data_IF_784692303089
#
_entry.id   IF_784692303089
#
_cell.length_a   1.000
_cell.length_b   1.000
_cell.length_c   1.000
_cell.angle_alpha   90.00
_cell.angle_beta   90.00
_cell.angle_gamma   90.00
#
_symmetry.space_group_name_H-M   'P 1'
#
loop_
_entity.id
_entity.type
_entity.pdbx_description
1 polymer ?
#
# COMPACT_ATOMS: atom_id res chain seq x y z
N UNK A 1 10.68 -1.10 4.23
CA UNK A 1 10.36 -2.45 4.23
C UNK A 1 11.28 -3.31 3.26
N UNK A 2 11.70 -4.74 3.58
CA UNK A 2 12.61 -5.56 2.49
C UNK A 2 11.32 -5.69 1.60
N UNK A 3 11.94 -5.34 0.79
CA UNK A 3 10.85 -5.95 -0.96
C UNK A 3 10.71 -7.24 -1.06
N UNK A 4 11.59 -7.88 -0.18
CA UNK A 4 11.18 -9.28 -0.04
C UNK A 4 10.60 -9.94 1.03
N UNK A 5 9.97 -9.13 1.29
CA UNK A 5 9.29 -9.48 2.98
C UNK A 5 8.30 -9.90 2.73
N UNK A 6 6.98 -9.92 3.91
CA UNK A 6 5.61 -10.13 3.64
C UNK A 6 5.00 -9.44 2.96
N UNK A 7 5.11 -8.27 3.63
CA UNK A 7 4.50 -7.14 3.29
C UNK A 7 5.69 -6.07 3.29
N UNK A 8 5.46 -4.77 2.89
CA UNK A 8 5.63 -3.54 2.77
C UNK A 8 4.40 -2.12 3.18
N UNK A 9 5.21 -1.71 4.80
CA UNK A 9 4.10 -1.18 5.45
C UNK A 9 5.08 0.91 5.07
N UNK A 10 4.56 1.59 5.73
CA UNK A 10 4.79 3.06 5.50
C UNK A 10 3.67 3.91 6.65
N UNK A 11 4.67 4.45 7.43
CA UNK A 11 4.25 5.20 8.33
C UNK A 11 4.30 6.90 7.99
N UNK A 12 3.16 7.79 7.87
CA UNK A 12 2.94 9.33 8.05
C UNK A 12 2.37 9.88 9.08
N UNK A 13 3.72 10.63 9.59
CA UNK A 13 3.72 11.07 10.80
C UNK A 13 3.62 12.71 10.63
N UNK A 14 3.12 13.72 11.00
CA UNK A 14 2.60 14.83 11.50
C UNK A 14 1.67 15.26 9.86
N UNK A 15 1.02 14.42 9.74
CA UNK A 15 -0.45 14.88 8.93
C UNK A 15 -1.38 15.28 9.31
N UNK A 16 -1.92 16.42 8.94
CA UNK A 16 -2.92 17.56 9.67
C UNK A 16 -4.23 16.55 9.59
N UNK A 17 -5.13 16.71 10.68
CA UNK A 17 -6.24 16.20 11.29
C UNK A 17 -7.77 16.95 10.05
N UNK A 18 -8.51 16.23 10.06
CA UNK A 18 -9.80 16.37 9.13
C UNK A 18 -9.12 16.33 7.71
N UNK A 19 -8.61 16.38 6.84
CA UNK A 19 -8.02 16.13 5.59
C UNK A 19 -8.83 14.67 5.25
N UNK A 20 -9.79 14.98 4.31
CA UNK A 20 -9.97 13.60 3.17
C UNK A 20 -9.23 12.59 2.85
N UNK A 21 -9.41 11.13 2.80
CA UNK A 21 -7.81 10.29 2.50
C UNK A 21 -9.28 9.37 2.00
N UNK A 22 -8.87 8.83 0.81
CA UNK A 22 -9.81 8.13 0.27
C UNK A 22 -9.15 6.49 -0.15
N UNK A 23 -8.90 5.55 0.15
CA UNK A 23 -8.50 4.48 -0.40
C UNK A 23 -8.39 3.75 -1.53
N UNK A 24 -9.51 4.58 -2.33
CA UNK A 24 -9.64 3.97 -3.87
C UNK A 24 -8.69 5.48 -4.56
N UNK A 25 -8.07 6.71 -4.14
CA UNK A 25 -7.11 7.67 -4.41
C UNK A 25 -5.66 6.81 -4.48
N UNK A 26 -5.79 6.39 -3.07
CA UNK A 26 -4.28 5.93 -2.78
C UNK A 26 -3.69 4.51 -3.58
N UNK A 27 -4.66 3.47 -3.95
CA UNK A 27 -4.53 2.11 -4.65
C UNK A 27 -4.75 2.32 -6.08
N UNK A 28 -5.61 3.41 -6.70
CA UNK A 28 -5.23 4.10 -7.95
C UNK A 28 -3.97 5.13 -8.32
N UNK A 29 -2.95 5.39 -7.15
CA UNK A 29 -1.63 5.89 -7.41
C UNK A 29 -0.85 4.89 -7.06
N UNK A 30 -1.08 3.43 -6.55
CA UNK A 30 -0.18 2.49 -6.21
C UNK A 30 0.10 2.17 -7.70
N UNK A 31 -1.66 1.46 -8.38
CA UNK A 31 -1.57 0.67 -9.68
C UNK A 31 -0.75 1.14 -10.92
N UNK A 32 -0.75 2.67 -10.68
CA UNK A 32 -0.07 3.59 -11.60
C UNK A 32 1.49 3.36 -11.58
N UNK A 33 1.92 2.77 -10.28
CA UNK A 33 3.58 2.57 -10.12
C UNK A 33 3.64 1.21 -10.42
N UNK A 34 3.08 0.08 -10.50
CA UNK A 34 3.09 -0.94 -10.79
C UNK A 34 3.73 -1.50 -12.09
N UNK A 35 5.05 -1.84 -12.39
CA UNK A 35 6.21 -2.34 -13.51
C UNK A 35 5.02 -3.33 -14.40
N UNK A 36 4.89 -3.57 -15.41
CA UNK A 36 4.43 -4.52 -15.86
C UNK A 36 2.81 -4.08 -16.77
N UNK A 37 2.36 -3.04 -17.03
CA UNK A 37 1.13 -2.80 -17.89
C UNK A 37 1.50 -3.34 -19.47
N UNK A 38 2.87 -3.46 -19.70
CA UNK A 38 2.83 -3.69 -20.86
C UNK A 38 3.15 -5.24 -21.20
N UNK A 39 2.79 -6.38 -22.20
CA UNK A 39 2.73 -7.93 -22.40
C UNK A 39 4.15 -8.57 -22.64
N UNK A 40 5.13 -7.58 -22.12
CA UNK A 40 6.61 -8.26 -22.46
C UNK A 40 7.00 -8.72 -21.01
N UNK A 41 6.53 -8.12 -20.16
CA UNK A 41 6.80 -8.67 -18.46
C UNK A 41 6.18 -9.65 -17.82
N UNK A 42 6.65 -10.51 -16.80
CA UNK A 42 6.06 -11.40 -16.47
C UNK A 42 5.07 -10.54 -15.50
N UNK A 43 3.62 -10.59 -15.88
CA UNK A 43 2.36 -10.17 -14.69
C UNK A 43 3.05 -10.70 -13.25
N UNK A 44 3.60 -10.14 -12.70
CA UNK A 44 3.62 -10.35 -11.05
C UNK A 44 2.50 -9.92 -10.74
N UNK A 45 1.62 -11.13 -10.21
CA UNK A 45 -0.47 -10.89 -9.74
C UNK A 45 0.10 -10.12 -8.56
N UNK A 46 0.99 -9.60 -8.25
CA UNK A 46 0.50 -8.60 -6.39
C UNK A 46 -0.68 -8.05 -6.80
N UNK A 47 -1.11 -8.14 -6.19
CA UNK A 47 -2.65 -7.26 -6.11
C UNK A 47 -2.28 -6.07 -5.61
N UNK A 48 -1.11 -5.11 -5.37
CA UNK A 48 -0.37 -4.56 -4.12
C UNK A 48 -1.35 -3.74 -3.15
N UNK A 49 -2.59 -4.51 -2.90
CA UNK A 49 -3.81 -4.08 -1.98
C UNK A 49 -3.15 -3.25 -1.09
N UNK A 50 -3.83 -1.63 -1.09
CA UNK A 50 -3.39 -0.79 0.45
C UNK A 50 -4.03 -1.13 1.47
N UNK A 51 -3.73 -1.44 2.63
CA UNK A 51 -4.80 -1.43 3.92
C UNK A 51 -4.06 -0.29 4.67
N UNK A 52 -5.33 0.52 5.18
CA UNK A 52 -4.89 1.87 6.51
C UNK A 52 -5.23 0.65 7.54
N UNK A 53 -4.13 0.64 8.28
CA UNK A 53 -3.90 0.28 9.95
C UNK A 53 -4.10 1.22 10.91
N UNK A 54 -3.98 2.61 10.41
CA UNK A 54 -4.20 3.68 11.74
C UNK A 54 -4.57 4.81 11.30
N UNK A 55 -4.96 5.96 11.93
CA UNK A 55 -4.67 7.62 11.91
C UNK A 55 -5.70 7.99 10.83
N UNK A 56 -7.01 7.03 10.22
CA UNK A 56 -8.06 7.59 9.72
C UNK A 56 -9.30 7.05 10.18
N UNK A 57 -10.80 7.65 9.88
CA UNK A 57 -11.76 6.88 10.44
C UNK A 57 -12.87 7.82 9.77
N UNK A 58 -13.71 7.42 9.57
CA UNK A 58 -14.88 7.96 8.52
C UNK A 58 -14.52 8.69 6.86
N UNK A 59 -12.91 7.92 6.46
CA UNK A 59 -12.59 8.91 5.22
C UNK A 59 -11.83 10.29 5.44
N UNK A 60 -11.27 10.70 6.98
CA UNK A 60 -10.52 11.60 7.34
C UNK A 60 -9.22 11.13 8.22
N UNK A 61 -8.33 12.22 7.88
CA UNK A 61 -7.27 11.80 8.90
C UNK A 61 -7.26 12.23 10.63
N UNK A 62 -7.11 11.66 11.52
CA UNK A 62 -7.41 12.59 12.79
C UNK A 62 -5.98 13.18 13.46
N UNK A 63 -5.38 13.49 12.85
CA UNK A 63 -3.87 13.74 13.12
C UNK A 63 -2.92 12.51 13.73
N UNK A 64 -2.99 12.25 14.31
CA UNK A 64 -2.36 10.85 14.71
C UNK A 64 -1.04 10.09 13.16
N UNK A 65 -0.37 9.53 13.69
CA UNK A 65 0.30 8.51 12.95
C UNK A 65 -0.59 7.90 12.03
N UNK A 66 -0.35 7.84 10.41
CA UNK A 66 -1.27 7.14 9.94
C UNK A 66 -0.32 6.04 9.45
N UNK A 67 -0.65 4.76 9.31
CA UNK A 67 0.19 3.61 9.09
C UNK A 67 -1.00 2.96 7.69
N UNK A 68 0.11 2.61 6.66
CA UNK A 68 -0.33 1.93 5.23
C UNK A 68 0.27 0.70 5.72
N UNK A 69 -0.16 -0.37 4.89
CA UNK A 69 0.44 -1.74 4.47
C UNK A 69 0.08 -1.92 3.21
N UNK A 70 0.78 -2.61 2.48
CA UNK A 70 0.81 -3.65 1.52
C UNK A 70 1.24 -4.97 1.35
N UNK A 71 0.27 -6.06 1.25
CA UNK A 71 1.09 -7.56 1.44
C UNK A 71 1.63 -7.78 0.13
N UNK A 72 2.83 -8.09 -0.11
CA UNK A 72 3.15 -9.16 -1.03
C UNK A 72 2.79 -10.35 -1.11
N UNK A 73 1.99 -10.68 -1.94
CA UNK A 73 1.13 -12.07 -2.53
C UNK A 73 1.95 -13.27 -2.85
N UNK A 74 3.17 -12.40 -3.74
CA UNK A 74 4.32 -13.59 -4.18
C UNK A 74 5.03 -14.68 -3.42
N UNK A 75 4.92 -14.01 -2.16
CA UNK A 75 5.69 -14.80 -0.93
C UNK A 75 5.63 -16.36 -0.88
N UNK A 76 5.87 -17.07 -2.14
CA UNK A 76 6.02 -18.56 -1.85
C UNK A 76 7.45 -18.49 -0.82
N UNK A 77 6.98 -19.28 0.21
CA UNK A 77 8.01 -19.61 1.57
C UNK A 77 8.88 -21.18 0.87
N UNK A 78 8.77 -21.45 -0.33
CA UNK A 78 9.34 -22.70 -1.11
C UNK A 78 10.53 -21.92 -2.07
N UNK A 79 11.05 -20.94 -2.07
CA UNK A 79 12.07 -20.33 -3.02
C UNK A 79 13.16 -19.76 -1.80
N UNK A 80 13.60 -20.74 -0.96
CA UNK A 80 14.90 -20.80 0.43
C UNK A 80 15.02 -21.96 0.32
#
# INVERSE_FOLDING_TARGET
GESHGGAVGVVLDGFPARFPVSLEVIQAALDRRRPGQSSLTTQRRESDTVEILSGVQDGLSLGTPIALMVRNEDQRPRDY
#
